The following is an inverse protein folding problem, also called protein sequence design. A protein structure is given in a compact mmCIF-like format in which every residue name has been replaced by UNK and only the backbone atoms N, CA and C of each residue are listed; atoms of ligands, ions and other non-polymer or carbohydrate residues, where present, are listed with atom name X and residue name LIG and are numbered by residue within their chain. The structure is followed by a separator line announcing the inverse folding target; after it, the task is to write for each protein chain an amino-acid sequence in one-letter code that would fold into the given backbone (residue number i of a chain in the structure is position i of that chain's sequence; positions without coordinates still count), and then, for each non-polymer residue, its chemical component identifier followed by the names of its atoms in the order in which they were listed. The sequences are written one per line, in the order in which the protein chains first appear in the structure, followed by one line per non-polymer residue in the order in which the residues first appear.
data_IF_747316602850
#
_entry.id   IF_747316602850
#
_cell.length_a   1.000
_cell.length_b   1.000
_cell.length_c   1.000
_cell.angle_alpha   90.00
_cell.angle_beta   90.00
_cell.angle_gamma   90.00
#
_symmetry.space_group_name_H-M   'P 1'
#
loop_
_entity.id
_entity.type
_entity.pdbx_description
1 polymer ?
#
# COMPACT_ATOMS: atom_id res chain seq x y z
N UNK A 1 -5.74 -2.69 -2.92
CA UNK A 1 -6.06 -0.93 -3.81
C UNK A 1 -7.75 -1.41 -3.58
N UNK A 2 -8.63 -0.47 -3.91
CA UNK A 2 -9.75 -0.11 -3.77
C UNK A 2 -9.87 0.37 -5.16
N UNK A 3 -10.79 -0.02 -6.05
CA UNK A 3 -11.01 0.54 -7.17
C UNK A 3 -12.67 0.71 -7.42
N UNK A 4 -13.38 1.87 -8.17
CA UNK A 4 -14.81 2.15 -8.39
C UNK A 4 -14.97 0.93 -9.17
N UNK A 5 -15.98 0.68 -10.02
CA UNK A 5 -17.01 -0.51 -10.75
C UNK A 5 -16.26 -0.19 -12.00
N UNK A 6 -15.86 1.07 -12.84
CA UNK A 6 -14.80 2.10 -13.97
C UNK A 6 -13.46 1.92 -13.39
N UNK A 7 -12.98 0.81 -12.40
CA UNK A 7 -11.60 0.70 -12.39
C UNK A 7 -10.88 2.32 -11.67
N UNK A 8 -11.92 3.31 -11.36
CA UNK A 8 -10.81 3.41 -10.83
C UNK A 8 -9.96 3.65 -9.52
N UNK A 9 -8.87 4.31 -8.99
CA UNK A 9 -8.57 3.82 -7.72
C UNK A 9 -9.79 4.74 -6.51
N UNK A 10 -9.82 4.31 -5.66
CA UNK A 10 -10.53 5.00 -4.51
C UNK A 10 -9.28 5.15 -3.73
N UNK A 11 -8.78 4.35 -2.52
CA UNK A 11 -7.83 4.25 -1.60
C UNK A 11 -6.87 3.09 -2.00
N UNK A 12 -5.59 3.09 -1.09
CA UNK A 12 -4.58 2.76 -1.49
C UNK A 12 -4.12 1.59 0.29
N UNK A 13 -4.22 0.42 0.16
CA UNK A 13 -3.25 0.44 1.39
C UNK A 13 -1.99 -0.35 1.39
N UNK A 14 -0.88 0.52 1.72
CA UNK A 14 0.47 -0.01 1.62
C UNK A 14 0.99 -0.37 2.54
N UNK A 15 1.79 -1.79 2.73
CA UNK A 15 2.02 -2.43 4.23
C UNK A 15 3.34 -3.15 4.07
N UNK A 16 4.07 -3.01 5.14
CA UNK A 16 5.60 -3.84 4.21
C UNK A 16 5.22 -4.91 5.44
N UNK A 17 5.31 -5.98 4.48
CA UNK A 17 5.02 -7.17 5.31
C UNK A 17 5.60 -8.34 4.55
N UNK A 18 6.34 -9.82 4.77
CA UNK A 18 6.82 -10.51 3.97
C UNK A 18 6.03 -11.19 3.16
N UNK A 19 6.47 -11.49 2.13
CA UNK A 19 5.51 -12.63 0.89
C UNK A 19 5.71 -14.07 1.43
N UNK A 20 4.24 -14.00 2.58
CA UNK A 20 4.36 -15.19 3.52
C UNK A 20 2.67 -15.36 3.11
N UNK A 21 2.65 -16.75 3.23
CA UNK A 21 1.24 -16.90 3.40
C UNK A 21 0.11 -16.46 4.49
N UNK A 22 1.42 -16.72 5.52
CA UNK A 22 0.68 -16.40 6.78
C UNK A 22 0.83 -14.96 7.11
N UNK A 23 1.83 -13.57 6.93
CA UNK A 23 2.05 -12.83 6.94
C UNK A 23 0.41 -12.43 5.78
N UNK A 24 0.02 -12.36 5.24
CA UNK A 24 -1.18 -12.26 4.25
C UNK A 24 -2.04 -12.48 5.33
N UNK A 25 -2.96 -13.67 5.40
CA UNK A 25 -3.37 -14.15 6.58
C UNK A 25 -3.53 -12.81 7.09
N UNK A 26 -2.72 -13.01 8.63
CA UNK A 26 -2.34 -11.99 9.31
C UNK A 26 -3.00 -10.72 9.35
N UNK A 27 -2.46 -9.90 8.43
CA UNK A 27 -2.80 -9.10 7.65
C UNK A 27 -4.21 -8.69 6.75
N UNK A 28 -4.65 -9.67 6.54
CA UNK A 28 -6.41 -9.53 5.78
C UNK A 28 -7.18 -9.90 7.12
N UNK A 29 -7.40 -10.55 7.83
CA UNK A 29 -8.25 -10.79 9.16
C UNK A 29 -8.40 -9.24 9.61
N UNK A 30 -6.94 -8.45 9.99
CA UNK A 30 -7.07 -6.78 10.36
C UNK A 30 -7.55 -5.80 9.49
N UNK A 31 -7.47 -6.37 8.02
CA UNK A 31 -7.53 -4.66 7.25
C UNK A 31 -9.17 -5.45 6.26
N UNK A 32 -9.72 -6.36 5.90
CA UNK A 32 -10.45 -6.86 4.73
C UNK A 32 -11.84 -6.92 5.85
N UNK A 33 -12.44 -6.74 5.17
CA UNK A 33 -13.99 -7.08 5.38
C UNK A 33 -14.76 -8.58 5.05
N UNK A 34 -15.41 -9.14 5.33
CA UNK A 34 -15.57 -10.55 5.06
C UNK A 34 -16.63 -10.26 3.82
N UNK A 35 -17.07 -9.20 3.23
CA UNK A 35 -17.69 -9.05 2.42
C UNK A 35 -16.62 -8.49 1.14
N UNK A 36 -15.47 -8.43 1.33
CA UNK A 36 -14.82 -7.63 0.45
C UNK A 36 -14.55 -8.76 -0.48
N UNK A 37 -14.28 -8.44 -1.94
CA UNK A 37 -13.75 -9.02 -3.09
C UNK A 37 -12.36 -8.72 -3.40
N UNK A 38 -11.35 -9.55 -3.17
CA UNK A 38 -10.06 -9.64 -3.58
C UNK A 38 -9.54 -10.26 -4.77
N UNK A 39 -8.91 -9.72 -5.72
CA UNK A 39 -8.26 -9.63 -6.95
C UNK A 39 -7.02 -9.66 -6.76
N UNK A 40 -5.78 -11.02 -7.24
CA UNK A 40 -4.75 -10.58 -7.08
C UNK A 40 -4.36 -11.16 -8.10
N UNK A 41 -3.16 -11.05 -8.68
CA UNK A 41 -2.23 -12.15 -9.69
C UNK A 41 -2.13 -13.40 -9.21
N UNK A 42 -1.32 -14.87 -9.74
CA UNK A 42 -1.04 -15.87 -9.47
C UNK A 42 0.22 -16.11 -8.12
N UNK A 43 0.39 -15.56 -7.08
CA UNK A 43 1.41 -15.39 -6.50
C UNK A 43 0.51 -16.72 -5.41
N UNK A 44 1.21 -17.24 -4.52
CA UNK A 44 0.49 -18.18 -4.12
C UNK A 44 0.08 -18.15 -2.59
N UNK A 45 0.85 -16.71 -2.12
CA UNK A 45 0.99 -16.27 -0.62
C UNK A 45 -0.77 -15.33 -0.60
N UNK A 46 -1.20 -15.19 -1.70
CA UNK A 46 -2.20 -13.97 -1.84
C UNK A 46 -3.73 -15.03 -1.38
N UNK A 47 -3.50 -16.40 -1.62
CA UNK A 47 -4.87 -17.70 -1.27
C UNK A 47 -4.39 -16.98 0.53
N UNK A 48 -3.54 -16.46 1.09
CA UNK A 48 -3.93 -16.33 2.54
C UNK A 48 -5.49 -15.20 3.00
N UNK A 49 -5.43 -14.12 1.85
CA UNK A 49 -6.67 -13.21 1.94
C UNK A 49 -8.16 -13.80 2.37
N UNK A 50 -8.40 -14.58 1.66
CA UNK A 50 -9.52 -16.00 2.55
C UNK A 50 -9.43 -15.97 3.50
N UNK A 51 -8.86 -15.92 4.69
CA UNK A 51 -8.43 -15.99 6.10
C UNK A 51 -9.39 -15.25 6.66
N UNK A 52 -9.77 -13.57 6.01
CA UNK A 52 -10.80 -12.85 6.89
C UNK A 52 -12.33 -13.15 6.06
N UNK A 53 -12.27 -14.08 5.19
CA UNK A 53 -13.48 -14.30 4.75
C UNK A 53 -14.08 -13.86 3.73
N UNK A 54 -13.41 -13.31 3.24
CA UNK A 54 -13.36 -12.49 1.76
C UNK A 54 -13.23 -13.48 0.78
N UNK A 55 -14.17 -13.41 -0.36
CA UNK A 55 -13.93 -13.86 -1.40
C UNK A 55 -12.50 -13.77 -2.03
N UNK A 56 -11.96 -14.79 -2.47
CA UNK A 56 -10.37 -14.39 -3.41
C UNK A 56 -10.34 -14.98 -4.86
N UNK A 57 -10.52 -14.08 -5.77
CA UNK A 57 -10.68 -14.27 -6.98
C UNK A 57 -8.61 -14.13 -7.85
N UNK A 58 -8.21 -15.10 -7.87
CA UNK A 58 -6.57 -15.15 -8.64
C UNK A 58 -6.50 -15.16 -10.32
N UNK A 59 -6.15 -13.81 -10.76
CA UNK A 59 -6.22 -13.93 -12.43
C UNK A 59 -4.65 -14.96 -12.42
N UNK A 60 -4.55 -15.73 -12.70
CA UNK A 60 -3.40 -16.81 -13.23
C UNK A 60 -3.18 -17.03 -14.72
N UNK A 61 -2.18 -15.48 -15.04
CA UNK A 61 -1.95 -15.52 -16.65
C UNK A 61 -1.19 -16.35 -17.19
N UNK A 62 -1.30 -18.00 -17.54
CA UNK A 62 -0.46 -19.35 -18.29
C UNK A 62 -0.49 -18.47 -19.87
N UNK A 63 0.80 -17.97 -20.28
CA UNK A 63 1.32 -17.90 -21.78
C UNK A 63 1.28 -16.62 -22.14
N UNK A 64 0.97 -15.76 -21.86
CA UNK A 64 1.45 -14.29 -21.79
C UNK A 64 2.95 -13.83 -21.52
N UNK A 65 3.05 -12.97 -21.87
CA UNK A 65 4.72 -11.90 -22.08
C UNK A 65 4.20 -11.36 -20.64
N UNK A 66 5.64 -10.92 -19.69
CA UNK A 66 5.32 -10.32 -18.49
C UNK A 66 4.69 -8.94 -18.54
N UNK A 67 4.82 -8.24 -19.93
CA UNK A 67 4.10 -7.35 -20.62
C UNK A 67 2.60 -7.45 -20.54
N UNK A 68 1.97 -8.23 -21.31
CA UNK A 68 1.03 -8.73 -21.24
C UNK A 68 -0.01 -8.77 -19.83
N UNK A 69 0.49 -9.58 -18.83
CA UNK A 69 0.11 -8.98 -17.26
C UNK A 69 0.60 -8.15 -16.68
N UNK A 70 1.04 -7.52 -17.03
CA UNK A 70 1.12 -6.16 -16.46
C UNK A 70 0.57 -5.37 -17.20
N UNK A 71 -0.04 -5.54 -18.32
CA UNK A 71 -1.16 -4.55 -18.97
C UNK A 71 -2.87 -5.22 -18.31
N UNK A 72 -3.33 -6.10 -17.84
CA UNK A 72 -4.07 -6.55 -17.68
C UNK A 72 -5.68 -5.41 -16.86
N UNK A 73 -6.76 -4.86 -17.39
CA UNK A 73 -7.26 -4.58 -17.06
C UNK A 73 -7.79 -4.01 -15.67
N UNK A 74 -7.40 -4.98 -15.09
CA UNK A 74 -8.23 -4.88 -13.82
C UNK A 74 -6.68 -4.75 -12.80
N UNK A 75 -5.33 -5.01 -13.24
CA UNK A 75 -4.62 -4.40 -12.55
C UNK A 75 -3.97 -3.16 -13.14
N UNK A 76 -4.33 -2.50 -13.89
CA UNK A 76 -3.57 -0.85 -14.50
C UNK A 76 -4.05 0.08 -13.14
N UNK A 77 -5.10 -0.02 -12.16
CA UNK A 77 -4.95 0.89 -11.22
C UNK A 77 -4.30 0.68 -9.98
N UNK A 78 -3.65 -0.24 -9.67
CA UNK A 78 -2.47 -0.99 -8.72
C UNK A 78 -1.14 -0.56 -9.87
N UNK A 79 -0.82 -1.02 -10.86
CA UNK A 79 0.29 -0.98 -11.38
C UNK A 79 0.48 0.62 -11.87
N UNK A 80 0.06 1.47 -12.05
CA UNK A 80 -0.05 2.88 -12.17
C UNK A 80 0.02 3.49 -10.80
N UNK A 81 0.00 3.20 -9.61
CA UNK A 81 -0.08 3.69 -8.43
C UNK A 81 1.67 3.20 -8.09
N UNK A 82 1.79 2.00 -8.04
CA UNK A 82 3.04 1.08 -8.13
C UNK A 82 4.11 2.01 -8.64
N UNK A 83 3.74 2.32 -9.89
CA UNK A 83 4.83 3.18 -11.18
C UNK A 83 5.11 4.50 -10.38
N UNK A 84 4.14 5.19 -9.87
CA UNK A 84 4.00 6.32 -9.31
C UNK A 84 4.80 6.32 -7.67
N UNK A 85 4.30 5.17 -6.90
CA UNK A 85 5.05 5.16 -6.00
C UNK A 85 6.89 5.06 -6.29
N UNK A 86 6.96 4.01 -6.94
CA UNK A 86 8.45 3.42 -7.46
C UNK A 86 9.31 4.66 -7.84
N UNK A 87 8.77 5.44 -8.82
CA UNK A 87 9.27 6.88 -9.57
C UNK A 87 9.37 7.59 -7.88
N UNK A 88 8.28 8.09 -6.94
CA UNK A 88 8.69 9.18 -6.26
C UNK A 88 9.55 8.77 -5.03
N UNK A 89 9.45 7.36 -5.13
CA UNK A 89 10.64 7.00 -3.86
C UNK A 89 12.07 7.01 -4.29
N UNK A 90 12.33 6.73 -5.54
CA UNK A 90 14.09 7.00 -6.27
C UNK A 90 14.33 8.38 -6.31
N UNK A 91 13.32 9.07 -7.10
CA UNK A 91 13.64 10.50 -7.05
C UNK A 91 13.78 11.54 -5.66
N UNK A 92 13.12 11.03 -4.29
CA UNK A 92 12.88 11.31 -3.41
C UNK A 92 13.82 10.90 -2.32
N UNK A 93 14.40 9.63 -2.29
CA UNK A 93 14.68 9.04 -1.33
C UNK A 93 15.96 8.25 -1.34
N UNK A 94 16.36 9.30 -2.51
CA UNK A 94 17.90 8.83 -3.32
C UNK A 94 18.70 8.51 -1.80
N UNK A 95 18.83 9.37 -0.98
CA UNK A 95 19.91 9.45 -0.08
C UNK A 95 19.74 8.83 1.44
N UNK A 96 18.38 8.20 1.59
CA UNK A 96 17.97 7.10 2.79
C UNK A 96 18.23 5.70 2.40
N UNK A 97 18.34 5.27 2.99
CA UNK A 97 18.19 3.39 3.46
C UNK A 97 16.82 3.36 3.20
N UNK A 98 15.93 2.90 2.14
CA UNK A 98 14.59 2.99 1.79
C UNK A 98 14.18 1.79 2.86
N UNK A 99 15.29 0.67 2.78
CA UNK A 99 14.40 -0.32 4.14
C UNK A 99 14.53 -0.24 5.24
N UNK A 100 15.40 1.25 5.59
CA UNK A 100 14.97 1.52 7.45
C UNK A 100 14.23 2.51 7.39
N UNK A 101 13.65 3.16 6.46
CA UNK A 101 12.34 4.06 6.91
C UNK A 101 11.28 3.19 5.66
N UNK A 102 10.93 2.17 5.33
CA UNK A 102 9.67 1.84 5.03
C UNK A 102 8.62 1.56 4.79
N UNK A 103 8.26 1.52 6.28
CA UNK A 103 7.09 1.80 6.55
C UNK A 103 6.24 3.52 6.93
N UNK A 104 7.48 4.29 7.04
CA UNK A 104 6.89 5.86 7.41
C UNK A 104 7.22 6.46 5.77
N UNK A 105 7.73 5.29 4.78
CA UNK A 105 7.68 6.22 3.73
C UNK A 105 6.24 5.71 2.73
N UNK A 106 6.06 4.38 2.90
CA UNK A 106 4.83 3.80 2.51
C UNK A 106 3.57 4.60 3.12
N UNK A 107 3.43 4.98 4.44
CA UNK A 107 2.44 5.57 5.46
C UNK A 107 2.35 7.01 4.96
N UNK A 108 3.41 7.46 4.16
CA UNK A 108 3.35 9.08 3.91
C UNK A 108 2.77 8.95 2.30
N UNK A 109 3.24 8.03 1.64
CA UNK A 109 2.23 7.98 0.46
C UNK A 109 0.75 7.39 0.22
N UNK A 110 0.55 6.63 1.32
CA UNK A 110 -0.67 6.18 1.63
C UNK A 110 -1.60 7.18 2.39
N UNK A 111 -1.18 8.32 2.77
CA UNK A 111 -1.70 9.65 3.57
C UNK A 111 -2.25 10.43 2.68
N UNK A 112 -1.20 10.96 1.61
CA UNK A 112 -1.98 11.26 0.82
C UNK A 112 -2.80 11.03 -0.50
N UNK A 113 -2.34 9.78 -0.86
CA UNK A 113 -3.24 9.36 -1.78
C UNK A 113 -4.23 8.99 -1.53
N UNK A 114 -5.21 8.72 -0.26
CA UNK A 114 -6.14 8.65 -0.30
C UNK A 114 -6.60 9.56 0.56
N UNK A 115 -6.19 10.79 0.22
CA UNK A 115 -6.97 12.77 0.71
C UNK A 115 -6.44 13.15 -0.32
N UNK A 116 -5.74 12.50 -1.53
CA UNK A 116 -5.88 13.43 -2.50
C UNK A 116 -6.89 14.26 -3.69
N UNK A 117 -7.76 13.82 -3.34
CA UNK A 117 -9.34 14.23 -3.91
C UNK A 117 -9.99 15.72 -2.88
N UNK A 118 -9.21 15.90 -1.87
CA UNK A 118 -8.92 17.29 -1.29
C UNK A 118 -8.31 17.29 -0.70
N UNK A 119 -6.91 18.36 -1.33
CA UNK A 119 -5.75 18.24 -0.76
C UNK A 119 -5.90 19.39 0.35
N UNK A 120 -6.32 20.28 0.41
CA UNK A 120 -6.56 21.23 1.15
C UNK A 120 -6.94 20.88 2.71
N UNK A 121 -7.94 19.80 2.74
CA UNK A 121 -7.77 18.91 4.27
C UNK A 121 -5.85 18.41 4.50
N UNK A 122 -5.38 18.22 3.96
CA UNK A 122 -4.22 17.61 4.20
C UNK A 122 -3.05 19.10 5.42
N UNK A 123 -3.38 20.02 4.56
CA UNK A 123 -3.00 21.20 5.29
C UNK A 123 -2.79 21.30 7.12
N UNK A 124 -4.34 21.53 6.63
CA UNK A 124 -5.27 21.68 7.89
C UNK A 124 -4.75 20.40 9.27
N UNK A 125 -5.25 19.33 8.87
CA UNK A 125 -4.74 18.01 9.22
C UNK A 125 -3.12 18.20 9.70
N UNK A 126 -2.07 18.55 9.11
CA UNK A 126 -0.90 18.45 9.14
C UNK A 126 -0.44 19.53 10.47
N UNK A 127 -0.98 20.81 10.70
CA UNK A 127 -0.75 21.69 11.43
C UNK A 127 -1.99 21.00 12.79
N UNK A 128 -2.64 20.62 12.91
CA UNK A 128 -3.87 19.96 13.89
C UNK A 128 -2.59 19.16 14.58
N UNK A 129 -2.18 18.37 13.98
CA UNK A 129 -1.21 16.85 14.44
C UNK A 129 -0.26 17.84 15.30
N UNK A 130 0.54 18.74 14.36
CA UNK A 130 1.57 19.27 15.06
C UNK A 130 1.36 19.95 16.23
N UNK A 131 0.32 20.98 16.43
CA UNK A 131 -0.40 21.22 17.49
C UNK A 131 -0.67 20.37 18.67
N UNK A 132 -0.86 19.11 18.74
CA UNK A 132 -0.95 18.61 19.60
C UNK A 132 -0.09 17.05 19.92
N UNK A 133 0.47 17.26 18.99
CA UNK A 133 1.74 16.02 19.09
C UNK A 133 2.94 16.64 20.18
N UNK A 134 3.48 15.80 20.87
CA UNK A 134 4.44 16.22 22.19
C UNK A 134 5.82 16.36 21.45
N UNK A 135 6.60 17.69 21.47
CA UNK A 135 7.96 17.61 20.88
C UNK A 135 8.61 16.84 21.44
N UNK A 136 9.29 15.95 19.96
CA UNK A 136 10.16 14.41 20.18
C UNK A 136 11.49 15.13 19.17
N UNK A 137 12.28 15.08 19.70
CA UNK A 137 13.77 14.67 19.35
C UNK A 137 13.70 13.88 18.24
N UNK A 138 14.78 14.50 17.08
CA UNK A 138 15.02 14.33 16.19
C UNK A 138 16.14 12.59 16.09
N UNK A 139 16.61 12.10 17.32
CA UNK A 139 17.55 11.15 17.64
C UNK A 139 16.42 10.16 18.08
N UNK A 140 14.98 10.60 18.93
CA UNK A 140 13.97 9.61 18.84
C UNK A 140 13.04 8.79 17.75
N UNK A 141 12.60 9.69 16.97
CA UNK A 141 12.58 10.19 15.94
C UNK A 141 12.97 9.20 14.59
N UNK A 142 14.13 9.67 14.53
CA UNK A 142 15.27 7.88 14.01
C UNK A 142 15.36 6.48 14.73
N UNK A 143 15.45 6.89 15.82
CA UNK A 143 15.80 5.64 16.55
C UNK A 143 14.68 4.36 16.41
N UNK A 144 13.29 4.91 16.15
CA UNK A 144 12.29 4.09 16.39
C UNK A 144 11.74 3.05 14.76
N UNK A 145 12.71 3.12 14.16
CA UNK A 145 12.62 2.89 12.78
C UNK A 145 13.81 1.22 12.40
N UNK A 146 14.63 1.90 13.89
CA UNK A 146 16.01 0.88 13.61
C UNK A 146 15.75 -0.76 14.33
N UNK A 147 14.36 -0.61 14.61
CA UNK A 147 14.69 -2.00 15.58
C UNK A 147 13.27 -3.19 14.65
N UNK A 148 13.27 -3.09 13.60
CA UNK A 148 12.26 -3.97 12.33
C UNK A 148 13.35 -4.75 11.82
#
# INVERSE_FOLDING_TARGET
MQTTEDGKPVVACFVHIPFTRKAIEAWAQKVLAPSAQVLSDGLGCFRGVAASGATHSAIIMNGGTGREVAQHPAFRAVNTVLSNLKTAISGTYHAFDFRQYADRYLAEVQYRFNRRFDLGTILKRLVRAAANTTPCPEAAIRAAEACN
#
